data_IF_903751043646
#
_entry.id   IF_903751043646
#
_cell.length_a   1.000
_cell.length_b   1.000
_cell.length_c   1.000
_cell.angle_alpha   90.00
_cell.angle_beta   90.00
_cell.angle_gamma   90.00
#
_symmetry.space_group_name_H-M   'P 1'
#
loop_
_entity.id
_entity.type
_entity.pdbx_description
1 polymer ?
#
# COMPACT_ATOMS: atom_id res chain seq x y z
N UNK A 1 -59.49 -10.93 33.75
CA UNK A 1 -58.16 -10.06 34.16
C UNK A 1 -57.29 -9.67 32.55
N UNK A 2 -57.30 -8.60 32.11
CA UNK A 2 -56.47 -8.58 30.93
C UNK A 2 -55.02 -8.21 31.54
N UNK A 3 -54.68 -9.10 31.31
CA UNK A 3 -52.89 -8.97 31.20
C UNK A 3 -52.58 -8.13 30.13
N UNK A 4 -52.33 -6.78 30.08
CA UNK A 4 -51.99 -5.81 29.03
C UNK A 4 -50.08 -6.70 28.55
N UNK A 5 -50.53 -7.13 27.18
CA UNK A 5 -49.01 -7.34 26.69
C UNK A 5 -48.59 -6.40 26.65
N UNK A 6 -47.06 -6.27 27.14
CA UNK A 6 -46.03 -5.94 27.08
C UNK A 6 -45.98 -5.50 25.38
N UNK A 7 -45.97 -3.82 25.25
CA UNK A 7 -46.11 -3.55 23.99
C UNK A 7 -44.36 -3.81 23.83
N UNK A 8 -44.32 -4.34 22.19
CA UNK A 8 -43.42 -4.89 22.21
C UNK A 8 -42.28 -3.29 22.21
N UNK A 9 -41.20 -3.49 22.94
CA UNK A 9 -40.18 -2.25 22.77
C UNK A 9 -40.06 -1.97 21.39
N UNK A 10 -40.35 -1.21 21.24
CA UNK A 10 -40.32 -0.52 19.33
C UNK A 10 -38.41 -0.47 20.20
N UNK A 11 -37.85 -1.03 19.91
CA UNK A 11 -35.97 -0.43 19.88
C UNK A 11 -36.29 0.93 18.47
N UNK A 12 -36.37 1.42 19.11
CA UNK A 12 -35.53 2.75 18.48
C UNK A 12 -34.67 2.12 17.38
N UNK A 13 -34.85 1.91 16.40
CA UNK A 13 -33.95 1.49 15.22
C UNK A 13 -32.97 2.33 15.62
N UNK A 14 -31.63 1.99 16.29
CA UNK A 14 -30.75 1.88 16.38
C UNK A 14 -30.21 2.92 15.49
N UNK A 15 -30.70 4.54 15.40
CA UNK A 15 -29.52 5.11 14.30
C UNK A 15 -28.22 4.68 14.10
N UNK A 16 -27.97 3.76 13.07
CA UNK A 16 -26.70 3.47 13.64
C UNK A 16 -26.24 4.76 13.11
N UNK A 17 -24.82 5.02 14.13
CA UNK A 17 -24.51 6.57 13.48
C UNK A 17 -23.46 6.26 12.37
N UNK A 18 -23.41 7.06 11.24
CA UNK A 18 -23.36 7.30 10.37
C UNK A 18 -21.86 6.39 10.58
N UNK A 19 -21.37 5.15 9.45
CA UNK A 19 -20.19 5.00 9.85
C UNK A 19 -18.93 5.65 9.59
N UNK A 20 -18.27 6.04 10.70
CA UNK A 20 -17.03 7.03 10.42
C UNK A 20 -16.94 6.86 9.04
N UNK A 21 -16.56 7.95 8.44
CA UNK A 21 -15.89 8.09 7.12
C UNK A 21 -14.81 6.90 6.89
N UNK A 22 -14.75 6.07 5.92
CA UNK A 22 -13.68 5.05 6.00
C UNK A 22 -12.81 5.93 5.76
N UNK A 23 -11.34 5.76 5.91
CA UNK A 23 -10.27 6.36 5.25
C UNK A 23 -10.08 5.66 4.12
N UNK A 24 -10.40 6.40 3.15
CA UNK A 24 -9.60 5.80 1.58
C UNK A 24 -8.50 6.39 0.78
N UNK A 25 -7.66 5.05 0.46
CA UNK A 25 -6.42 5.63 0.00
C UNK A 25 -6.34 5.14 -1.33
N UNK A 26 -5.85 6.44 -2.41
CA UNK A 26 -5.89 6.12 -3.61
C UNK A 26 -4.13 5.61 -4.39
N UNK A 27 -4.54 4.98 -4.96
CA UNK A 27 -3.11 4.42 -5.48
C UNK A 27 -3.00 5.43 -6.78
N UNK A 28 -2.27 6.54 -6.33
CA UNK A 28 -1.46 7.48 -7.48
C UNK A 28 -0.76 7.10 -8.72
N UNK A 29 0.03 6.22 -8.35
CA UNK A 29 1.21 5.77 -9.10
C UNK A 29 1.73 4.29 -8.38
N UNK A 30 1.98 3.39 -9.60
CA UNK A 30 2.90 2.56 -9.40
C UNK A 30 3.30 2.51 -10.61
N UNK A 31 5.40 2.89 -10.66
CA UNK A 31 6.14 3.14 -11.24
C UNK A 31 7.43 2.32 -11.20
N UNK A 32 7.91 1.69 -12.50
CA UNK A 32 9.29 1.23 -12.66
C UNK A 32 10.09 2.36 -12.73
N UNK A 33 10.91 2.16 -11.70
CA UNK A 33 12.26 3.38 -11.44
C UNK A 33 13.12 3.28 -12.50
N UNK A 34 13.57 4.30 -13.58
CA UNK A 34 14.51 4.65 -14.44
C UNK A 34 16.00 4.08 -13.90
N UNK A 35 16.88 3.65 -14.83
CA UNK A 35 18.08 3.23 -14.64
C UNK A 35 19.06 3.92 -13.30
N UNK A 36 18.99 5.27 -13.68
CA UNK A 36 19.68 6.63 -12.69
C UNK A 36 18.78 6.27 -11.40
N UNK A 37 17.60 6.21 -11.35
CA UNK A 37 16.78 6.12 -9.81
C UNK A 37 16.99 4.87 -9.46
N UNK A 38 17.23 3.86 -10.03
CA UNK A 38 17.54 2.41 -9.25
C UNK A 38 18.69 1.96 -8.87
N UNK A 39 19.69 2.30 -9.69
CA UNK A 39 20.79 1.97 -9.43
C UNK A 39 21.13 0.64 -8.78
N UNK A 40 20.91 -0.47 -9.34
CA UNK A 40 20.70 -1.75 -9.07
C UNK A 40 20.14 -2.22 -8.03
N UNK A 41 18.77 -1.63 -7.23
CA UNK A 41 18.43 -1.93 -6.40
C UNK A 41 16.95 -3.31 -6.85
N UNK A 42 16.55 -3.94 -5.93
CA UNK A 42 15.41 -4.50 -6.04
C UNK A 42 14.46 -4.23 -5.30
N UNK A 43 14.08 -2.99 -4.98
CA UNK A 43 13.22 -2.76 -3.75
C UNK A 43 11.73 -1.80 -3.93
N UNK A 44 10.42 -1.68 -3.35
CA UNK A 44 9.35 -1.16 -3.79
C UNK A 44 9.76 0.06 -2.69
N UNK A 45 9.81 1.46 -3.00
CA UNK A 45 9.73 2.63 -2.39
C UNK A 45 8.25 3.20 -2.56
N UNK A 46 7.75 2.78 -1.10
CA UNK A 46 6.65 3.42 -1.07
C UNK A 46 6.04 5.01 -0.69
N UNK A 47 5.56 5.55 -1.13
CA UNK A 47 5.60 7.28 -0.31
C UNK A 47 3.89 7.20 -0.17
N UNK A 48 3.31 7.33 1.10
CA UNK A 48 1.99 7.69 1.46
C UNK A 48 1.78 9.45 1.83
N UNK A 49 1.08 9.76 1.12
CA UNK A 49 0.79 11.35 1.37
C UNK A 49 -0.68 11.40 2.18
N UNK A 50 -1.09 12.35 2.62
CA UNK A 50 -2.20 13.29 2.82
C UNK A 50 -2.73 13.56 2.05
N UNK A 51 -4.12 14.18 2.03
CA UNK A 51 -5.35 14.63 1.36
C UNK A 51 -4.35 16.05 0.74
N UNK A 52 -3.94 16.44 1.27
CA UNK A 52 -3.50 17.98 0.67
C UNK A 52 -1.88 17.49 0.17
N UNK A 53 -1.34 16.65 0.14
CA UNK A 53 -0.25 15.97 -0.58
C UNK A 53 1.10 15.76 -0.04
N UNK A 54 0.90 15.81 1.31
CA UNK A 54 2.02 16.11 2.65
C UNK A 54 2.26 14.34 2.48
N UNK A 55 3.68 14.27 2.82
CA UNK A 55 4.13 13.01 3.72
C UNK A 55 3.72 12.74 4.84
N UNK A 56 2.71 11.36 4.78
CA UNK A 56 1.32 10.77 5.95
C UNK A 56 2.63 9.79 6.30
N UNK A 57 2.45 9.72 8.00
CA UNK A 57 3.53 8.56 8.65
C UNK A 57 2.17 8.02 9.31
N UNK A 58 2.78 6.48 9.62
CA UNK A 58 1.63 5.84 10.33
C UNK A 58 0.79 5.31 9.44
N UNK A 59 0.62 5.11 8.65
CA UNK A 59 0.06 4.61 7.43
C UNK A 59 0.63 3.08 7.54
N UNK A 60 -0.09 2.05 7.37
CA UNK A 60 0.20 0.51 7.74
C UNK A 60 0.07 -0.11 5.99
N UNK A 61 1.58 -0.01 5.55
CA UNK A 61 1.73 -0.54 4.23
C UNK A 61 1.87 -2.29 4.71
N UNK A 62 1.37 -2.58 3.70
CA UNK A 62 1.75 -4.16 3.27
C UNK A 62 2.04 -4.63 2.01
N UNK A 63 2.95 -5.46 2.09
CA UNK A 63 3.42 -6.42 0.69
C UNK A 63 2.70 -7.60 1.31
N UNK A 64 2.53 -8.15 0.10
CA UNK A 64 2.11 -9.39 0.04
C UNK A 64 2.18 -10.17 -1.54
N UNK A 65 1.89 -11.43 -0.99
CA UNK A 65 2.02 -12.18 -2.84
C UNK A 65 0.71 -11.95 -3.87
N UNK A 66 1.51 -11.70 -4.76
CA UNK A 66 0.23 -10.81 -5.75
C UNK A 66 -1.10 -11.71 -5.82
N UNK A 67 -2.16 -10.91 -5.45
CA UNK A 67 -3.42 -11.42 -6.36
C UNK A 67 -4.14 -12.30 -4.28
N UNK A 68 -2.89 -12.28 -3.48
CA UNK A 68 -3.74 -12.95 -2.28
C UNK A 68 -3.05 -11.86 -1.03
N UNK A 69 -3.82 -11.32 -0.85
CA UNK A 69 -4.18 -10.48 0.31
C UNK A 69 -4.33 -10.53 1.82
N UNK A 70 -3.98 -11.75 1.93
CA UNK A 70 -3.87 -12.47 3.27
C UNK A 70 -2.53 -12.93 3.19
N UNK A 71 -1.97 -13.29 2.37
CA UNK A 71 -0.53 -13.48 2.15
C UNK A 71 0.45 -12.67 2.39
N UNK A 72 0.45 -12.39 3.90
CA UNK A 72 1.20 -11.16 4.01
C UNK A 72 2.84 -11.37 3.95
N UNK A 73 3.55 -10.97 3.17
CA UNK A 73 4.93 -11.48 3.54
C UNK A 73 5.69 -10.37 4.41
N UNK A 74 5.49 -8.89 3.97
CA UNK A 74 5.80 -7.54 5.15
C UNK A 74 5.26 -6.45 5.17
N UNK A 75 5.82 -5.84 6.39
CA UNK A 75 4.48 -4.91 7.11
C UNK A 75 5.39 -3.65 7.36
N UNK A 76 5.39 -2.49 6.87
CA UNK A 76 5.97 -1.49 7.53
C UNK A 76 5.02 -0.19 7.75
N UNK A 77 4.97 0.20 9.02
CA UNK A 77 4.45 2.13 9.06
C UNK A 77 5.07 2.73 7.89
N UNK A 78 4.25 3.95 7.00
CA UNK A 78 4.65 4.95 6.47
C UNK A 78 5.62 5.95 7.38
N UNK A 79 6.83 6.48 7.70
CA UNK A 79 7.24 7.65 7.90
C UNK A 79 8.67 6.31 8.90
N UNK A 80 8.83 5.19 8.60
CA UNK A 80 9.86 4.23 8.78
C UNK A 80 10.87 4.60 8.30
N UNK A 81 10.98 4.81 7.38
CA UNK A 81 12.40 5.08 5.75
C UNK A 81 12.68 6.52 5.53
N UNK A 82 11.86 7.61 6.36
CA UNK A 82 11.38 8.96 6.04
C UNK A 82 10.17 9.28 6.40
N UNK A 83 10.03 10.86 5.79
CA UNK A 83 8.78 11.04 6.05
C UNK A 83 7.95 10.46 5.23
N UNK A 84 6.44 10.19 5.54
CA UNK A 84 6.07 8.90 4.55
C UNK A 84 5.91 7.89 4.19
N UNK A 85 7.23 7.50 4.60
CA UNK A 85 8.22 6.29 3.01
C UNK A 85 8.01 4.87 4.40
N UNK A 86 8.01 4.29 3.11
CA UNK A 86 8.06 2.63 3.34
C UNK A 86 8.61 2.24 2.24
N UNK A 87 9.54 0.46 2.89
CA UNK A 87 10.30 -0.01 1.78
C UNK A 87 10.29 -1.23 1.95
N UNK A 88 10.39 -1.80 0.87
CA UNK A 88 10.50 -3.59 0.73
C UNK A 88 11.31 -4.08 -0.12
N UNK A 89 11.53 -5.64 -0.08
CA UNK A 89 12.92 -6.16 -0.99
C UNK A 89 11.61 -7.04 -2.39
N UNK A 90 12.17 -6.49 -3.06
CA UNK A 90 11.64 -7.74 -4.43
C UNK A 90 12.48 -8.96 -4.49
N UNK A 91 12.23 -10.04 -4.10
CA UNK A 91 12.95 -11.32 -4.72
C UNK A 91 12.52 -11.79 -5.84
N UNK A 92 13.84 -12.29 -6.68
CA UNK A 92 13.78 -13.33 -7.97
C UNK A 92 12.13 -14.27 -7.93
N UNK A 93 11.82 -13.55 -9.39
CA UNK A 93 10.40 -14.73 -9.90
C UNK A 93 9.26 -14.55 -8.61
N UNK A 94 9.52 -13.72 -7.92
CA UNK A 94 7.97 -13.25 -6.84
C UNK A 94 7.60 -12.04 -7.84
N UNK A 95 5.97 -12.04 -6.93
CA UNK A 95 5.31 -10.69 -7.55
C UNK A 95 4.17 -10.49 -6.60
N UNK A 96 4.33 -9.26 -6.15
CA UNK A 96 3.74 -8.89 -5.16
C UNK A 96 2.64 -7.86 -5.76
N UNK A 97 1.75 -7.48 -4.46
CA UNK A 97 0.66 -6.68 -4.19
C UNK A 97 1.22 -5.91 -3.05
N UNK A 98 0.83 -4.08 -2.82
CA UNK A 98 1.11 -3.37 -2.20
C UNK A 98 -0.16 -2.31 -1.91
N UNK A 99 -0.35 -2.47 -0.62
CA UNK A 99 -1.63 -1.94 -0.27
C UNK A 99 -1.41 -1.33 0.89
N UNK A 100 -2.50 -0.34 1.47
CA UNK A 100 -2.41 0.60 2.98
C UNK A 100 -3.74 -0.44 3.72
N UNK A 101 -3.33 -0.93 5.08
CA UNK A 101 -4.51 -2.27 5.42
C UNK A 101 -4.67 -1.29 6.64
N UNK A 102 -5.51 -2.34 7.35
CA UNK A 102 -6.10 -1.89 8.54
C UNK A 102 -4.81 -2.31 9.38
N UNK A 103 -5.17 -1.93 10.83
CA UNK A 103 -4.47 -3.11 12.15
C UNK A 103 -4.58 -4.50 11.76
N UNK A 104 -5.31 -4.80 11.35
CA UNK A 104 -5.58 -6.47 11.21
C UNK A 104 -4.89 -7.14 10.11
N UNK A 105 -4.49 -6.15 9.43
CA UNK A 105 -4.31 -6.69 8.14
C UNK A 105 -4.62 -6.73 7.03
N UNK A 106 -5.97 -6.48 7.16
CA UNK A 106 -7.18 -6.24 5.62
C UNK A 106 -6.92 -5.08 5.32
N UNK A 107 -7.13 -5.42 4.01
CA UNK A 107 -7.06 -3.81 2.81
C UNK A 107 -7.85 -2.57 3.85
N UNK A 108 -7.30 -1.79 3.40
CA UNK A 108 -8.10 -0.47 4.31
C UNK A 108 -9.06 0.57 2.79
N UNK A 109 -8.28 -0.06 1.95
CA UNK A 109 -9.44 0.27 0.28
C UNK A 109 -9.16 -1.03 -0.80
N UNK A 110 -9.84 -0.63 -1.46
CA UNK A 110 -10.03 -1.52 -2.92
C UNK A 110 -8.35 -1.20 -3.76
N UNK A 111 -8.00 0.20 -3.78
CA UNK A 111 -6.86 0.24 -4.08
C UNK A 111 -5.30 -0.41 -3.96
N UNK A 112 -4.80 -1.09 -5.04
CA UNK A 112 -3.40 -1.55 -4.88
C UNK A 112 -2.94 -1.87 -6.01
N UNK A 113 -1.12 -1.93 -5.50
CA UNK A 113 -0.77 -1.68 -6.60
C UNK A 113 0.02 -3.21 -7.25
N UNK A 114 -0.58 -3.49 -8.20
CA UNK A 114 0.19 -5.12 -8.26
C UNK A 114 -0.30 -5.17 -9.78
N UNK A 115 0.63 -6.41 -10.78
CA UNK A 115 1.94 -7.01 -9.79
C UNK A 115 3.09 -6.57 -9.99
N UNK A 116 3.80 -5.88 -8.58
CA UNK A 116 4.74 -5.25 -8.40
C UNK A 116 6.17 -6.72 -8.65
N UNK A 117 7.20 -6.47 -9.64
CA UNK A 117 8.18 -7.60 -9.45
C UNK A 117 9.48 -6.99 -9.97
N UNK A 118 10.11 -8.00 -9.70
CA UNK A 118 11.61 -7.34 -10.31
C UNK A 118 12.27 -8.16 -11.48
N UNK A 119 11.34 -8.97 -12.20
CA UNK A 119 11.24 -9.73 -13.29
C UNK A 119 11.60 -9.28 -14.47
N UNK A 120 12.33 -8.46 -14.15
CA UNK A 120 12.91 -7.47 -15.92
C UNK A 120 14.34 -8.55 -16.47
N UNK A 121 14.43 -8.53 -17.67
CA UNK A 121 15.71 -9.41 -18.14
C UNK A 121 16.26 -8.26 -18.91
N UNK A 122 15.55 -7.12 -19.06
CA UNK A 122 16.38 -5.41 -20.03
C UNK A 122 17.60 -5.18 -18.72
N UNK A 123 18.57 -4.67 -19.63
CA UNK A 123 19.55 -4.35 -18.97
C UNK A 123 19.69 -2.65 -19.50
N UNK A 124 20.17 -1.84 -18.53
CA UNK A 124 20.06 -0.66 -18.81
C UNK A 124 21.13 -0.06 -17.88
N UNK A 125 22.80 0.98 -18.18
CA UNK A 125 23.00 1.67 -17.43
C UNK A 125 23.17 2.84 -16.78
N UNK A 126 22.93 3.95 -15.91
CA UNK A 126 22.59 4.84 -16.26
C UNK A 126 24.37 5.55 -16.10
N UNK A 127 23.36 6.48 -16.88
CA UNK A 127 24.93 6.90 -18.14
C UNK A 127 25.88 8.20 -17.33
N UNK A 128 25.32 8.18 -15.96
CA UNK A 128 25.73 9.68 -15.50
C UNK A 128 27.53 9.27 -14.75
N UNK A 129 28.45 7.71 -14.79
CA UNK A 129 29.51 7.79 -14.89
C UNK A 129 29.39 7.41 -13.01
N UNK A 130 28.23 7.18 -12.57
CA UNK A 130 28.40 6.94 -11.24
C UNK A 130 28.03 5.40 -10.55
N UNK A 131 27.89 4.56 -11.90
CA UNK A 131 27.80 3.25 -11.81
C UNK A 131 26.02 2.71 -11.36
N UNK A 132 26.06 1.59 -11.72
CA UNK A 132 24.54 0.71 -11.11
C UNK A 132 23.58 0.82 -12.52
N UNK A 133 22.53 1.02 -12.28
CA UNK A 133 21.34 0.83 -13.72
C UNK A 133 20.04 -0.01 -13.18
N UNK A 134 19.56 -0.32 -14.24
CA UNK A 134 18.96 -1.82 -14.15
C UNK A 134 19.74 -2.93 -14.72
N UNK A 135 19.32 -4.01 -13.68
CA UNK A 135 20.17 -4.66 -14.05
C UNK A 135 19.34 -6.12 -14.51
N UNK A 136 19.57 -7.72 -14.52
CA UNK A 136 18.93 -8.89 -15.07
C UNK A 136 18.27 -9.05 -12.93
N UNK A 137 17.19 -8.63 -13.16
CA UNK A 137 16.25 -9.03 -12.19
C UNK A 137 16.54 -7.70 -10.72
N UNK A 138 17.10 -6.68 -11.31
CA UNK A 138 17.51 -5.58 -10.27
C UNK A 138 16.79 -4.68 -11.08
N UNK A 139 15.71 -4.69 -10.54
CA UNK A 139 15.00 -3.35 -10.75
C UNK A 139 14.04 -3.06 -9.22
N UNK A 140 13.37 -1.71 -9.37
CA UNK A 140 12.67 -1.13 -8.55
C UNK A 140 11.38 -0.90 -9.29
N UNK A 141 10.31 -0.35 -8.08
CA UNK A 141 9.51 0.47 -8.09
C UNK A 141 8.96 1.39 -7.29
N UNK A 142 8.53 2.51 -7.55
CA UNK A 142 8.16 3.66 -6.41
C UNK A 142 6.51 3.40 -6.84
N UNK A 143 5.82 3.21 -5.79
CA UNK A 143 4.29 3.11 -5.43
C UNK A 143 3.63 4.16 -4.62
N UNK A 144 2.88 5.56 -4.86
CA UNK A 144 2.14 6.63 -3.97
C UNK A 144 0.88 5.79 -3.93
N UNK A 145 0.49 6.25 -2.59
CA UNK A 145 -1.08 6.32 -2.20
C UNK A 145 -0.87 7.17 -1.39
N UNK A 146 -1.78 8.33 -1.43
CA UNK A 146 -2.68 9.67 -1.24
C UNK A 146 -4.26 9.41 -0.42
N UNK A 147 -4.62 9.68 0.87
CA UNK A 147 -5.89 9.51 1.49
C UNK A 147 -6.86 10.36 0.73
N UNK A 148 -7.99 10.14 0.55
CA UNK A 148 -8.92 11.14 -0.05
C UNK A 148 -9.19 12.34 1.09
N UNK A 149 -9.68 12.10 2.08
CA UNK A 149 -9.70 12.81 3.28
C UNK A 149 -9.05 13.30 4.27
#
# INVERSE_FOLDING_TARGET
VLVAEPEPEVRAAAVEAPPAPSVEWRLVSARRLSPCENRGLHNIFVKVLDAAGNPYDGALVVQSNFGNYGDILDRMPSGAKGPGQAEFIMWKIAQYSVFIANPDGSPASTEFAGPVHSNFTDEAECGDGGGGGNTLFHNSFEVIFQRTS
#
